data_IF_215703453216
#
_entry.id   IF_215703453216
#
_cell.length_a   1.000
_cell.length_b   1.000
_cell.length_c   1.000
_cell.angle_alpha   90.00
_cell.angle_beta   90.00
_cell.angle_gamma   90.00
#
_symmetry.space_group_name_H-M   'P 1'
#
loop_
_entity.id
_entity.type
_entity.pdbx_description
1 polymer ?
#
# COMPACT_ATOMS: atom_id res chain seq x y z
N UNK A 1 -14.46 43.01 6.69
CA UNK A 1 -13.19 43.54 6.72
C UNK A 1 -12.51 43.06 6.02
N UNK A 2 -11.76 41.54 5.86
CA UNK A 2 -11.00 40.59 5.15
C UNK A 2 -10.93 40.87 3.39
N UNK A 3 -12.22 40.98 2.85
CA UNK A 3 -12.30 40.89 1.56
C UNK A 3 -11.63 42.05 0.97
N UNK A 4 -11.36 43.10 1.50
CA UNK A 4 -10.91 44.16 1.18
C UNK A 4 -9.17 44.22 1.34
N UNK A 5 -8.74 43.46 2.13
CA UNK A 5 -7.37 43.01 1.93
C UNK A 5 -6.68 42.06 0.94
N UNK A 6 -8.01 41.42 0.95
CA UNK A 6 -7.28 39.91 0.01
C UNK A 6 -7.48 40.73 -1.84
N UNK A 7 -8.33 41.95 -2.02
CA UNK A 7 -8.75 42.31 -3.34
C UNK A 7 -7.26 43.41 -3.50
N UNK A 8 -6.25 43.73 -2.50
CA UNK A 8 -5.48 44.69 -2.26
C UNK A 8 -4.30 43.53 -2.64
N UNK A 9 -4.17 42.58 -2.08
CA UNK A 9 -3.01 41.53 -2.20
C UNK A 9 -2.84 41.36 -3.59
N UNK A 10 -4.28 40.76 -4.42
CA UNK A 10 -4.81 41.11 -5.50
C UNK A 10 -3.83 41.31 -6.62
N UNK A 11 -4.64 42.86 -6.53
CA UNK A 11 -3.94 44.14 -7.35
C UNK A 11 -2.45 44.23 -7.18
N UNK A 12 -1.81 44.34 -6.05
CA UNK A 12 -0.45 44.22 -5.68
C UNK A 12 0.36 43.07 -6.39
N UNK A 13 -0.36 41.76 -6.46
CA UNK A 13 -0.06 40.71 -6.99
C UNK A 13 0.58 40.83 -8.35
N UNK A 14 -0.91 41.19 -9.05
CA UNK A 14 -1.17 41.36 -10.64
C UNK A 14 -0.03 42.47 -11.06
N UNK A 15 -0.20 43.65 -9.96
CA UNK A 15 0.75 45.02 -10.33
C UNK A 15 2.34 44.76 -10.57
N UNK A 16 2.97 43.63 -9.48
CA UNK A 16 3.69 43.80 -9.36
C UNK A 16 4.43 42.30 -10.71
N UNK A 17 3.63 41.63 -11.22
CA UNK A 17 3.56 40.24 -11.94
C UNK A 17 3.82 41.30 -13.38
N UNK A 18 2.87 42.26 -13.65
CA UNK A 18 3.06 42.95 -14.42
C UNK A 18 4.04 44.11 -14.92
N UNK A 19 4.68 44.25 -13.95
CA UNK A 19 5.66 45.43 -13.81
C UNK A 19 6.83 44.37 -13.68
N UNK A 20 7.15 43.69 -13.55
CA UNK A 20 8.41 42.39 -13.70
C UNK A 20 8.82 42.34 -14.98
N UNK A 21 7.47 42.07 -15.96
CA UNK A 21 7.25 42.29 -17.11
C UNK A 21 7.33 40.44 -17.05
N UNK A 22 7.19 39.74 -18.18
CA UNK A 22 7.21 38.59 -18.64
C UNK A 22 8.89 38.42 -19.12
N UNK A 23 9.54 38.71 -18.36
CA UNK A 23 10.88 38.67 -18.60
C UNK A 23 11.03 36.91 -19.07
N UNK A 24 11.01 36.44 -20.49
CA UNK A 24 11.17 35.08 -20.34
C UNK A 24 12.49 34.60 -20.06
N UNK A 25 12.37 33.89 -19.40
CA UNK A 25 13.79 33.33 -18.56
C UNK A 25 14.30 32.92 -19.65
N UNK A 26 15.54 33.59 -19.39
CA UNK A 26 17.24 33.42 -20.17
C UNK A 26 17.05 32.21 -20.83
N UNK A 27 16.92 31.64 -21.78
CA UNK A 27 17.70 30.18 -22.75
C UNK A 27 18.27 29.35 -21.63
N UNK A 28 19.02 29.77 -20.83
CA UNK A 28 19.58 29.22 -19.85
C UNK A 28 19.07 28.95 -18.52
N UNK A 29 17.97 29.78 -18.01
CA UNK A 29 17.24 29.52 -16.91
C UNK A 29 17.34 28.20 -16.59
N UNK A 30 16.65 27.64 -17.65
CA UNK A 30 16.18 26.38 -17.18
C UNK A 30 17.35 25.52 -17.33
N UNK A 31 18.96 25.32 -17.83
CA UNK A 31 20.03 25.10 -17.74
C UNK A 31 20.65 24.99 -16.34
N UNK A 32 20.95 26.49 -15.47
CA UNK A 32 21.17 26.88 -14.14
C UNK A 32 21.01 26.05 -13.24
N UNK A 33 19.24 26.33 -13.44
CA UNK A 33 18.16 25.20 -12.47
C UNK A 33 18.72 24.31 -12.26
N UNK A 34 18.85 23.20 -13.54
CA UNK A 34 19.02 21.98 -13.71
C UNK A 34 20.52 21.34 -13.12
N UNK A 35 21.27 22.56 -13.32
CA UNK A 35 22.43 22.48 -12.95
C UNK A 35 22.86 22.38 -11.65
N UNK A 36 22.23 23.36 -11.05
CA UNK A 36 22.54 23.67 -9.62
C UNK A 36 21.29 22.49 -8.91
N UNK A 37 20.51 21.47 -9.02
CA UNK A 37 19.45 20.79 -9.27
C UNK A 37 20.61 19.10 -9.27
N UNK A 38 21.17 19.01 -10.13
CA UNK A 38 22.03 17.64 -10.54
C UNK A 38 23.44 18.07 -9.66
N UNK A 39 24.15 19.33 -9.26
CA UNK A 39 24.69 19.68 -8.07
C UNK A 39 24.76 19.37 -6.76
N UNK A 40 23.21 19.47 -6.16
CA UNK A 40 23.15 18.97 -4.79
C UNK A 40 23.55 17.64 -5.06
N UNK A 41 24.16 17.07 -3.93
CA UNK A 41 24.46 15.96 -3.84
C UNK A 41 22.91 15.13 -3.17
N UNK A 42 22.75 14.34 -4.07
CA UNK A 42 21.49 13.43 -4.33
C UNK A 42 22.00 12.86 -3.12
N UNK A 43 21.25 12.75 -1.83
CA UNK A 43 21.41 11.70 -0.77
C UNK A 43 19.98 11.39 -0.85
N UNK A 44 19.73 10.74 -2.41
CA UNK A 44 19.43 9.24 -2.27
C UNK A 44 19.59 7.94 -2.62
N UNK A 45 19.87 7.91 -0.75
CA UNK A 45 19.59 6.69 -0.84
C UNK A 45 19.35 5.59 -1.49
N UNK A 46 19.70 5.04 -2.76
CA UNK A 46 19.51 4.40 -3.11
C UNK A 46 19.11 2.99 -3.00
N UNK A 47 18.93 2.80 -1.52
CA UNK A 47 18.77 1.69 -0.91
C UNK A 47 17.22 0.96 -0.95
N UNK A 48 17.11 0.40 -1.48
CA UNK A 48 15.74 -0.28 -1.95
C UNK A 48 15.36 -0.61 -0.38
N UNK A 49 14.45 -0.07 -0.08
CA UNK A 49 14.31 -0.81 1.18
C UNK A 49 12.98 -1.84 1.06
N UNK A 50 13.29 -3.04 1.09
CA UNK A 50 12.18 -3.94 0.50
C UNK A 50 11.15 -3.81 1.42
N UNK A 51 9.89 -3.50 0.88
CA UNK A 51 8.70 -3.59 1.32
C UNK A 51 8.07 -4.56 2.23
N UNK A 52 8.82 -6.07 2.30
CA UNK A 52 8.63 -6.89 3.72
C UNK A 52 10.28 -7.32 4.34
N UNK A 53 10.36 -7.51 5.14
CA UNK A 53 11.97 -7.54 5.47
C UNK A 53 12.39 -8.75 5.22
N UNK A 54 13.44 -9.49 4.97
CA UNK A 54 14.43 -10.36 4.38
C UNK A 54 14.13 -11.40 5.57
N UNK A 55 14.00 -11.63 6.80
CA UNK A 55 12.90 -12.10 7.97
C UNK A 55 11.52 -12.62 8.12
N UNK A 56 11.04 -11.41 7.41
CA UNK A 56 9.45 -11.73 6.95
C UNK A 56 8.96 -12.92 6.15
N UNK A 57 9.99 -12.62 5.16
CA UNK A 57 9.53 -13.89 4.41
C UNK A 57 10.41 -15.02 4.68
N UNK A 58 11.26 -15.21 5.51
CA UNK A 58 11.46 -16.73 6.13
C UNK A 58 10.05 -17.45 6.71
N UNK A 59 10.14 -15.81 8.02
CA UNK A 59 8.47 -16.30 8.70
C UNK A 59 7.43 -17.14 8.01
N UNK A 60 7.18 -16.16 6.46
CA UNK A 60 5.95 -16.72 5.48
C UNK A 60 6.37 -18.36 5.40
N UNK A 61 7.06 -18.47 5.08
CA UNK A 61 7.73 -19.95 4.28
C UNK A 61 7.78 -20.87 5.10
N UNK A 62 8.14 -20.38 6.33
CA UNK A 62 8.05 -21.36 7.50
C UNK A 62 7.08 -22.00 7.98
N UNK A 63 5.50 -20.52 8.15
CA UNK A 63 4.28 -20.83 8.27
C UNK A 63 3.70 -21.41 7.27
N UNK A 64 4.28 -21.79 5.87
CA UNK A 64 3.42 -22.03 4.92
C UNK A 64 3.57 -23.81 5.26
N UNK A 65 4.71 -24.22 5.06
CA UNK A 65 5.50 -25.40 5.37
C UNK A 65 4.88 -26.10 6.62
N UNK A 66 5.27 -25.64 8.01
CA UNK A 66 4.65 -25.69 9.24
C UNK A 66 3.34 -26.03 9.48
N UNK A 67 2.29 -25.50 8.48
CA UNK A 67 0.66 -26.05 8.45
C UNK A 67 0.85 -26.65 7.18
N UNK A 68 1.08 -26.85 6.04
CA UNK A 68 1.25 -27.89 5.56
C UNK A 68 1.51 -29.54 5.83
N UNK A 69 2.71 -29.35 6.47
CA UNK A 69 3.26 -30.34 7.25
C UNK A 69 2.30 -30.75 8.24
N UNK A 70 1.57 -29.97 9.42
CA UNK A 70 0.73 -30.21 10.09
C UNK A 70 -0.53 -30.88 9.72
N UNK A 71 -0.99 -29.93 8.32
CA UNK A 71 -1.92 -30.65 7.75
C UNK A 71 -1.68 -32.32 7.06
N UNK A 72 -0.67 -32.74 6.72
CA UNK A 72 0.17 -33.88 6.34
C UNK A 72 -0.46 -34.92 7.29
N UNK A 73 0.21 -34.71 8.27
CA UNK A 73 0.77 -35.63 9.65
C UNK A 73 -0.77 -35.92 10.27
N UNK A 74 -1.52 -34.50 10.51
CA UNK A 74 -3.05 -34.63 11.07
C UNK A 74 -4.00 -34.76 9.87
N UNK A 75 -4.62 -35.92 10.84
CA UNK A 75 -5.63 -36.26 9.47
C UNK A 75 -6.71 -35.70 10.11
N UNK A 76 -7.05 -33.94 9.22
CA UNK A 76 -7.68 -33.27 10.16
C UNK A 76 -9.43 -33.32 9.15
N UNK A 77 -9.88 -34.67 9.33
CA UNK A 77 -11.11 -34.50 8.84
C UNK A 77 -11.90 -33.47 9.31
N UNK A 78 -12.59 -32.58 8.51
CA UNK A 78 -12.68 -31.39 8.58
C UNK A 78 -13.57 -30.80 9.53
N UNK A 79 -12.89 -30.31 10.59
CA UNK A 79 -12.99 -29.62 11.72
C UNK A 79 -14.72 -28.62 11.67
N UNK A 80 -15.50 -28.94 12.42
CA UNK A 80 -17.00 -28.31 11.96
C UNK A 80 -17.10 -26.93 12.04
N UNK A 81 -15.70 -26.05 12.55
CA UNK A 81 -15.52 -24.65 12.34
C UNK A 81 -15.45 -23.93 11.20
N UNK A 82 -14.90 -25.26 9.89
CA UNK A 82 -14.82 -24.58 8.76
C UNK A 82 -15.95 -25.06 8.32
N UNK A 83 -16.73 -25.42 8.40
CA UNK A 83 -18.00 -26.33 7.59
C UNK A 83 -18.90 -24.67 8.03
N UNK A 84 -19.30 -24.39 8.97
CA UNK A 84 -19.81 -23.39 9.77
C UNK A 84 -19.00 -21.48 9.10
N UNK A 85 -18.32 -21.56 8.73
CA UNK A 85 -17.53 -20.35 8.10
C UNK A 85 -17.90 -20.91 6.25
N UNK A 86 -17.64 -22.02 6.00
CA UNK A 86 -18.19 -22.41 4.36
C UNK A 86 -19.76 -21.90 4.45
N UNK A 87 -20.63 -22.24 5.20
CA UNK A 87 -21.95 -21.99 5.18
C UNK A 87 -22.30 -20.50 5.33
N UNK A 88 -21.48 -19.87 5.95
CA UNK A 88 -21.40 -17.97 6.14
C UNK A 88 -21.08 -17.37 4.87
N UNK A 89 -19.88 -17.98 4.39
CA UNK A 89 -19.79 -17.56 3.06
C UNK A 89 -20.22 -17.46 1.69
N UNK A 90 -21.43 -18.96 1.88
CA UNK A 90 -22.12 -19.00 0.89
C UNK A 90 -23.46 -19.03 1.57
N UNK A 91 -24.08 -18.18 2.36
CA UNK A 91 -25.11 -17.42 2.68
C UNK A 91 -25.25 -15.75 2.38
N UNK A 92 -23.39 -15.30 2.65
CA UNK A 92 -23.42 -14.02 2.41
C UNK A 92 -23.43 -13.39 0.95
N UNK A 93 -24.07 -14.14 -0.20
CA UNK A 93 -25.00 -14.01 -1.36
C UNK A 93 -24.66 -12.83 -1.98
N UNK A 94 -23.45 -12.26 -2.24
CA UNK A 94 -22.91 -11.00 -3.05
C UNK A 94 -21.91 -11.61 -3.67
N UNK A 95 -21.20 -12.27 -3.77
CA UNK A 95 -19.86 -13.13 -4.65
C UNK A 95 -21.01 -13.40 -5.86
N UNK A 96 -21.30 -12.64 -7.09
CA UNK A 96 -22.86 -13.44 -7.65
C UNK A 96 -21.24 -14.46 -8.74
N UNK A 97 -22.05 -15.58 -9.40
CA UNK A 97 -21.92 -16.51 -10.56
C UNK A 97 -21.00 -17.25 -10.71
N UNK A 98 -20.10 -17.20 -10.17
CA UNK A 98 -18.40 -17.73 -10.87
C UNK A 98 -17.92 -19.25 -9.74
N UNK A 99 -18.06 -18.89 -8.18
CA UNK A 99 -17.75 -20.27 -7.01
C UNK A 99 -18.48 -20.71 -6.56
N UNK A 100 -19.90 -21.04 -7.33
CA UNK A 100 -21.35 -22.20 -6.66
C UNK A 100 -20.99 -23.46 -7.61
N UNK A 101 -20.68 -23.23 -8.63
CA UNK A 101 -20.38 -24.24 -9.00
C UNK A 101 -18.81 -25.31 -8.82
N UNK A 102 -17.99 -24.95 -8.28
CA UNK A 102 -16.85 -25.14 -7.41
C UNK A 102 -16.98 -26.26 -6.25
N UNK A 103 -16.59 -27.30 -6.26
CA UNK A 103 -16.80 -28.18 -5.39
C UNK A 103 -15.59 -27.61 -4.75
N UNK A 104 -16.02 -26.69 -3.34
CA UNK A 104 -14.52 -26.47 -2.61
C UNK A 104 -14.14 -27.76 -2.08
N UNK A 105 -12.41 -28.45 -2.72
CA UNK A 105 -12.05 -29.66 -1.22
C UNK A 105 -11.82 -28.68 0.14
N UNK A 106 -11.71 -29.34 1.28
CA UNK A 106 -11.28 -28.77 2.16
C UNK A 106 -10.18 -28.02 2.67
N UNK A 107 -8.68 -28.42 1.73
CA UNK A 107 -7.34 -27.76 1.68
C UNK A 107 -7.43 -26.92 0.77
N UNK A 108 -8.37 -26.70 -0.02
CA UNK A 108 -8.43 -25.17 -0.82
C UNK A 108 -9.23 -24.02 0.37
N UNK A 109 -10.11 -24.37 0.89
CA UNK A 109 -10.86 -23.61 1.91
C UNK A 109 -9.91 -22.72 2.86
N UNK A 110 -8.98 -24.13 3.49
CA UNK A 110 -8.24 -24.17 4.10
C UNK A 110 -6.96 -22.92 3.77
N UNK A 111 -6.24 -22.96 2.86
CA UNK A 111 -5.42 -22.22 1.99
C UNK A 111 -6.09 -20.41 2.24
N UNK A 112 -7.23 -20.65 1.37
CA UNK A 112 -8.01 -19.45 1.49
C UNK A 112 -8.03 -18.65 2.68
N UNK A 113 -8.55 -19.54 3.70
CA UNK A 113 -8.58 -18.63 4.81
C UNK A 113 -7.63 -18.26 5.82
N UNK A 114 -6.32 -18.75 5.31
CA UNK A 114 -4.33 -18.41 5.98
C UNK A 114 -4.23 -17.55 5.11
N UNK A 115 -4.44 -17.44 3.65
CA UNK A 115 -4.04 -16.56 2.83
C UNK A 115 -4.59 -15.29 2.94
N UNK A 116 -5.77 -15.32 3.35
CA UNK A 116 -6.70 -14.22 3.81
C UNK A 116 -6.17 -13.53 5.48
N UNK A 117 -5.87 -14.64 6.30
CA UNK A 117 -5.53 -13.79 7.75
C UNK A 117 -3.68 -13.60 7.12
N UNK A 118 -3.31 -14.39 6.39
CA UNK A 118 -1.50 -13.57 6.44
C UNK A 118 -1.61 -12.11 5.49
N UNK A 119 -2.49 -12.03 4.55
CA UNK A 119 -2.49 -10.75 4.02
C UNK A 119 -3.30 -9.71 4.92
N UNK A 120 -3.96 -10.08 5.78
CA UNK A 120 -4.93 -8.69 6.99
C UNK A 120 -3.22 -8.69 7.94
N UNK A 121 -2.77 -9.47 8.46
CA UNK A 121 -1.58 -9.09 9.10
C UNK A 121 -0.41 -8.24 8.03
N UNK A 122 -0.30 -8.73 6.64
CA UNK A 122 0.99 -8.16 6.31
C UNK A 122 0.64 -6.39 5.93
N UNK A 123 -1.18 -6.42 5.99
CA UNK A 123 -1.21 -4.75 5.48
C UNK A 123 -1.54 -4.26 6.95
N UNK A 124 -1.67 -4.62 7.85
CA UNK A 124 -1.50 -4.75 9.63
C UNK A 124 -0.34 -3.53 9.73
N UNK A 125 0.77 -4.45 9.40
CA UNK A 125 1.91 -4.15 9.59
C UNK A 125 2.55 -2.89 8.74
N UNK A 126 2.05 -2.93 7.31
CA UNK A 126 2.53 -2.04 6.47
C UNK A 126 1.75 -0.69 6.73
N UNK A 127 0.90 -0.51 7.46
CA UNK A 127 -0.32 0.46 8.12
C UNK A 127 1.16 1.17 9.76
N UNK A 128 1.17 0.11 10.07
CA UNK A 128 2.17 0.26 11.23
C UNK A 128 3.69 1.50 10.76
N UNK A 129 4.61 0.33 9.73
CA UNK A 129 5.71 1.24 9.42
C UNK A 129 5.14 2.98 8.87
N UNK A 130 4.41 2.92 8.01
CA UNK A 130 4.02 4.49 7.52
C UNK A 130 3.59 5.21 8.49
N UNK A 131 2.29 4.82 9.78
CA UNK A 131 2.59 5.24 10.75
C UNK A 131 3.69 6.04 11.64
N UNK A 132 4.32 4.94 11.76
CA UNK A 132 5.68 5.30 12.24
C UNK A 132 6.59 6.46 11.60
N UNK A 133 6.36 6.62 10.09
CA UNK A 133 7.23 7.25 9.75
C UNK A 133 7.06 8.15 9.35
N UNK A 134 5.29 8.54 9.46
CA UNK A 134 5.10 10.36 9.82
C UNK A 134 4.83 11.08 11.26
N UNK A 135 5.79 9.90 12.29
CA UNK A 135 6.13 11.15 13.42
C UNK A 135 4.37 11.37 14.02
N UNK A 136 3.72 10.78 14.27
CA UNK A 136 2.55 10.28 15.66
C UNK A 136 2.89 9.06 16.27
#
# INVERSE_FOLDING_TARGET
>A
MKNRIDQQLDKLSREIIAKGGLQQPTADFKSNVMYAIERLPREIDNSYDPILSKTAWVLIVLCIMGSSALIYFMNVESTGLMNEILETLRSANTIEWSFRAMSWSSPIVYAVVIMGGLTAIQFSWLKGKYQNSLGV
#
